data_IF_970998266848
#
_entry.id   IF_970998266848
#
_cell.length_a   1.000
_cell.length_b   1.000
_cell.length_c   1.000
_cell.angle_alpha   90.00
_cell.angle_beta   90.00
_cell.angle_gamma   90.00
#
_symmetry.space_group_name_H-M   'P 1'
#
loop_
_entity.id
_entity.type
_entity.pdbx_description
1 polymer ?
#
# COMPACT_ATOMS: atom_id res chain seq x y z
N UNK A 1 -57.06 -9.12 26.77
CA UNK A 1 -56.19 -9.91 25.59
C UNK A 1 -56.76 -9.21 24.47
N UNK A 2 -55.88 -8.68 23.31
CA UNK A 2 -56.67 -7.79 22.40
C UNK A 2 -57.59 -8.95 21.14
N UNK A 3 -58.14 -8.60 20.98
CA UNK A 3 -59.48 -9.34 20.16
C UNK A 3 -59.24 -9.56 18.62
N UNK A 4 -58.25 -8.89 18.30
CA UNK A 4 -57.86 -8.37 16.78
C UNK A 4 -57.13 -9.68 15.99
N UNK A 5 -56.50 -10.25 16.73
CA UNK A 5 -55.35 -10.82 16.23
C UNK A 5 -54.78 -12.25 17.62
N UNK A 6 -55.89 -12.76 17.65
CA UNK A 6 -55.49 -14.13 18.84
C UNK A 6 -53.75 -14.88 18.74
N UNK A 7 -54.11 -15.48 17.48
CA UNK A 7 -52.89 -16.25 17.03
C UNK A 7 -51.79 -15.30 17.04
N UNK A 8 -51.72 -14.34 16.20
CA UNK A 8 -50.47 -13.71 16.20
C UNK A 8 -49.98 -13.70 17.81
N UNK A 9 -51.03 -13.11 18.68
CA UNK A 9 -50.42 -12.35 20.48
C UNK A 9 -49.61 -13.59 20.78
N UNK A 10 -50.36 -14.96 20.49
CA UNK A 10 -50.03 -16.21 20.95
C UNK A 10 -48.18 -17.04 20.78
N UNK A 11 -48.49 -16.59 19.54
CA UNK A 11 -46.95 -16.68 18.87
C UNK A 11 -45.71 -15.60 19.19
N UNK A 12 -46.61 -14.66 19.37
CA UNK A 12 -45.43 -13.59 20.12
C UNK A 12 -45.17 -13.86 21.38
N UNK A 13 -46.15 -14.00 22.05
CA UNK A 13 -45.55 -14.59 23.33
C UNK A 13 -44.76 -16.01 23.94
N UNK A 14 -44.45 -16.57 22.87
CA UNK A 14 -42.84 -17.39 22.76
C UNK A 14 -41.99 -16.99 22.62
N UNK A 15 -42.17 -15.50 21.84
CA UNK A 15 -40.95 -14.73 21.93
C UNK A 15 -40.69 -13.91 22.47
N UNK A 16 -41.70 -13.18 23.28
CA UNK A 16 -41.56 -12.12 24.17
C UNK A 16 -42.25 -12.37 25.42
N UNK A 17 -41.34 -12.10 26.71
CA UNK A 17 -42.34 -12.29 27.81
C UNK A 17 -43.40 -11.37 28.58
N UNK A 18 -42.65 -10.02 28.28
CA UNK A 18 -43.68 -9.19 28.51
C UNK A 18 -45.11 -8.51 27.69
N UNK A 19 -46.52 -8.63 27.96
CA UNK A 19 -47.22 -8.65 27.05
C UNK A 19 -47.80 -7.39 27.15
N UNK A 20 -46.86 -5.99 27.49
CA UNK A 20 -47.15 -4.90 26.53
C UNK A 20 -46.47 -4.37 25.61
N UNK A 21 -45.08 -5.29 25.27
CA UNK A 21 -44.53 -5.02 24.31
C UNK A 21 -44.65 -6.15 23.13
N UNK A 22 -45.95 -7.00 22.98
CA UNK A 22 -46.87 -7.90 22.07
C UNK A 22 -47.78 -6.81 21.82
N UNK A 23 -48.63 -6.34 22.55
CA UNK A 23 -49.37 -5.11 22.16
C UNK A 23 -48.99 -4.17 21.84
N UNK A 24 -47.65 -3.83 22.34
CA UNK A 24 -47.41 -2.34 21.33
C UNK A 24 -46.66 -3.06 19.86
N UNK A 25 -46.54 -4.13 19.41
CA UNK A 25 -46.14 -4.39 18.31
C UNK A 25 -47.33 -4.86 17.41
N UNK A 26 -48.58 -5.27 18.07
CA UNK A 26 -49.57 -5.68 17.22
C UNK A 26 -50.53 -4.31 16.87
N UNK A 27 -50.35 -3.41 17.41
CA UNK A 27 -50.77 -2.12 17.23
C UNK A 27 -49.71 -1.30 15.82
N UNK A 28 -48.68 -1.18 15.79
CA UNK A 28 -47.72 -0.91 15.05
C UNK A 28 -47.87 -1.23 13.83
N UNK A 29 -48.28 -2.65 14.07
CA UNK A 29 -47.61 -3.72 12.73
C UNK A 29 -48.22 -3.47 11.31
N UNK A 30 -49.83 -3.56 11.84
CA UNK A 30 -50.59 -3.52 11.13
C UNK A 30 -51.26 -1.70 11.04
N UNK A 31 -51.56 -1.10 10.12
CA UNK A 31 -52.13 0.31 10.19
C UNK A 31 -53.92 -0.22 10.15
N UNK A 32 -54.52 1.24 10.73
CA UNK A 32 -55.80 0.76 11.25
C UNK A 32 -56.77 0.34 10.46
N UNK A 33 -56.35 -0.08 9.11
CA UNK A 33 -57.29 -0.05 7.90
C UNK A 33 -56.57 -1.41 6.92
N UNK A 34 -55.29 -1.39 7.13
CA UNK A 34 -54.56 -1.77 6.31
C UNK A 34 -54.70 -3.59 6.44
N UNK A 35 -54.87 -4.85 5.30
CA UNK A 35 -55.27 -5.77 5.40
C UNK A 35 -53.57 -6.65 5.55
N UNK A 36 -53.57 -7.38 6.34
CA UNK A 36 -51.97 -8.45 6.51
C UNK A 36 -51.80 -8.87 5.59
N UNK A 37 -51.13 -8.11 4.24
CA UNK A 37 -50.99 -8.71 3.32
C UNK A 37 -49.73 -8.12 2.87
N UNK A 38 -48.97 -9.41 2.31
CA UNK A 38 -47.35 -9.42 1.78
C UNK A 38 -47.66 -9.14 0.19
N UNK A 39 -47.75 -8.09 0.00
CA UNK A 39 -47.76 -7.61 -1.81
C UNK A 39 -46.59 -8.00 -2.27
N UNK A 40 -46.50 -8.81 -3.72
CA UNK A 40 -45.34 -9.56 -4.25
C UNK A 40 -45.98 -9.25 -5.52
N UNK A 41 -45.81 -7.91 -6.30
CA UNK A 41 -46.37 -7.52 -7.47
C UNK A 41 -45.01 -7.35 -7.91
N UNK A 42 -44.58 -7.13 -9.37
CA UNK A 42 -43.73 -6.59 -9.77
C UNK A 42 -43.48 -5.35 -9.79
N UNK A 43 -42.88 -4.33 -9.80
CA UNK A 43 -42.71 -3.02 -9.66
C UNK A 43 -42.87 -2.74 -11.28
N UNK A 44 -43.68 -1.66 -11.50
CA UNK A 44 -44.06 -1.30 -13.24
C UNK A 44 -43.24 -0.21 -12.77
N UNK A 45 -42.07 -0.34 -13.36
CA UNK A 45 -41.46 0.67 -13.73
C UNK A 45 -41.17 1.10 -14.93
N UNK A 46 -41.84 2.23 -15.36
CA UNK A 46 -42.01 2.88 -17.12
C UNK A 46 -40.69 2.51 -17.39
N UNK A 47 -40.77 1.53 -18.67
CA UNK A 47 -39.78 1.06 -19.08
C UNK A 47 -38.13 1.61 -19.33
N UNK A 48 -37.50 2.15 -18.36
CA UNK A 48 -36.15 2.62 -18.77
C UNK A 48 -35.64 2.27 -19.66
N UNK A 49 -35.64 2.83 -21.08
CA UNK A 49 -35.31 2.47 -22.67
C UNK A 49 -33.98 2.07 -22.59
N UNK A 50 -32.77 2.13 -21.54
CA UNK A 50 -31.42 2.04 -21.94
C UNK A 50 -31.28 0.96 -20.70
N UNK A 51 -32.00 -0.40 -20.04
CA UNK A 51 -30.83 -1.20 -19.42
C UNK A 51 -32.24 -2.65 -20.29
N UNK A 52 -32.30 -3.17 -21.63
CA UNK A 52 -32.56 -4.43 -22.15
C UNK A 52 -32.39 -5.67 -21.52
N UNK A 53 -31.43 -5.65 -20.68
CA UNK A 53 -30.53 -6.85 -20.32
C UNK A 53 -31.20 -7.08 -18.91
N UNK A 54 -31.56 -8.47 -18.80
CA UNK A 54 -31.79 -9.01 -17.32
C UNK A 54 -31.02 -8.90 -16.47
N UNK A 55 -31.38 -8.96 -15.26
CA UNK A 55 -30.64 -8.73 -13.81
C UNK A 55 -29.48 -10.26 -13.96
N UNK A 56 -29.60 -11.19 -14.36
CA UNK A 56 -28.72 -12.40 -14.65
C UNK A 56 -28.26 -12.30 -15.79
N UNK A 57 -28.41 -11.58 -17.01
CA UNK A 57 -27.55 -11.23 -17.85
C UNK A 57 -26.28 -10.32 -17.37
N UNK A 58 -26.72 -9.28 -17.05
CA UNK A 58 -25.73 -8.24 -16.37
C UNK A 58 -25.34 -8.88 -15.33
N UNK A 59 -25.29 -9.74 -14.30
CA UNK A 59 -24.33 -10.86 -13.40
C UNK A 59 -23.61 -11.07 -14.21
N UNK A 60 -23.95 -11.80 -15.44
CA UNK A 60 -22.90 -13.15 -15.88
C UNK A 60 -22.21 -12.26 -16.85
N UNK A 61 -22.30 -10.90 -17.34
CA UNK A 61 -21.37 -9.88 -17.92
C UNK A 61 -20.56 -9.25 -16.72
N UNK A 62 -20.52 -9.13 -15.70
CA UNK A 62 -20.08 -8.89 -15.02
C UNK A 62 -18.59 -10.02 -14.52
N UNK A 63 -19.70 -11.09 -14.02
CA UNK A 63 -19.03 -11.90 -14.00
C UNK A 63 -17.76 -12.34 -15.13
N UNK A 64 -18.22 -12.29 -16.34
CA UNK A 64 -16.88 -12.21 -17.46
C UNK A 64 -16.19 -11.10 -17.69
N UNK A 65 -16.87 -10.02 -17.62
CA UNK A 65 -16.06 -8.53 -17.38
C UNK A 65 -14.84 -8.66 -16.69
N UNK A 66 -15.11 -8.86 -15.59
CA UNK A 66 -14.45 -9.33 -14.39
C UNK A 66 -12.91 -10.32 -14.45
N UNK A 67 -13.89 -11.57 -14.75
CA UNK A 67 -12.36 -12.15 -15.52
C UNK A 67 -11.69 -12.14 -16.75
N UNK A 68 -12.20 -10.86 -17.21
CA UNK A 68 -11.48 -10.18 -18.82
C UNK A 68 -9.81 -9.60 -17.84
N UNK A 69 -10.44 -8.58 -17.46
CA UNK A 69 -9.86 -7.51 -16.70
C UNK A 69 -8.48 -8.13 -15.43
N UNK A 70 -8.93 -9.40 -15.13
CA UNK A 70 -8.35 -10.52 -14.39
C UNK A 70 -6.94 -10.59 -15.09
N UNK A 71 -7.19 -11.21 -16.13
CA UNK A 71 -5.92 -11.54 -17.52
C UNK A 71 -5.03 -10.77 -17.76
N UNK A 72 -5.37 -9.23 -17.85
CA UNK A 72 -4.73 -8.00 -18.49
C UNK A 72 -3.18 -7.86 -17.31
N UNK A 73 -3.40 -8.48 -16.51
CA UNK A 73 -2.24 -7.37 -15.75
C UNK A 73 -0.85 -8.44 -15.43
N UNK A 74 -0.17 -8.94 -16.48
CA UNK A 74 0.58 -9.91 -16.67
C UNK A 74 1.78 -9.34 -16.07
N UNK A 75 2.41 -7.62 -15.82
CA UNK A 75 2.84 -7.17 -15.09
C UNK A 75 3.23 -7.61 -13.90
N UNK A 76 2.19 -7.99 -12.82
CA UNK A 76 2.83 -8.31 -11.63
C UNK A 76 3.13 -9.82 -11.41
N UNK A 77 2.85 -10.90 -12.50
CA UNK A 77 3.25 -12.27 -12.58
C UNK A 77 4.90 -11.98 -12.57
N UNK A 78 5.11 -11.23 -13.73
CA UNK A 78 6.32 -10.66 -14.41
C UNK A 78 7.48 -10.45 -13.19
N UNK A 79 7.16 -9.67 -12.77
CA UNK A 79 7.87 -9.04 -11.09
C UNK A 79 7.85 -9.87 -10.07
N UNK A 80 6.83 -10.72 -9.96
CA UNK A 80 7.10 -11.66 -9.26
C UNK A 80 7.86 -12.80 -9.20
N UNK A 81 8.17 -12.91 -10.87
CA UNK A 81 9.23 -14.15 -11.12
C UNK A 81 10.66 -13.54 -11.14
N UNK A 82 10.37 -11.82 -11.73
CA UNK A 82 11.43 -11.27 -11.20
C UNK A 82 12.72 -11.36 -10.03
N UNK A 83 11.60 -10.94 -8.75
CA UNK A 83 11.81 -11.17 -7.74
C UNK A 83 12.36 -12.20 -7.35
N UNK A 84 11.52 -13.21 -7.59
CA UNK A 84 11.85 -14.44 -7.03
C UNK A 84 13.26 -15.24 -7.69
N UNK A 85 13.50 -14.73 -8.66
CA UNK A 85 14.68 -15.14 -9.54
C UNK A 85 15.82 -14.53 -8.81
N UNK A 86 15.42 -13.17 -8.61
CA UNK A 86 17.16 -12.27 -8.15
C UNK A 86 17.52 -13.14 -6.32
N UNK A 87 16.51 -13.04 -5.32
CA UNK A 87 16.29 -14.18 -4.73
C UNK A 87 17.24 -15.34 -4.63
N UNK A 88 16.94 -15.81 -5.27
CA UNK A 88 17.43 -17.70 -5.67
C UNK A 88 18.81 -17.39 -6.40
N UNK A 89 19.14 -15.94 -6.91
CA UNK A 89 20.48 -15.73 -8.07
C UNK A 89 21.50 -15.41 -6.51
N UNK A 90 21.14 -14.04 -5.67
CA UNK A 90 21.80 -14.20 -4.65
C UNK A 90 22.05 -14.69 -3.32
N UNK A 91 20.76 -15.91 -3.36
CA UNK A 91 21.49 -17.21 -2.05
C UNK A 91 22.46 -18.02 -2.40
N UNK A 92 22.50 -18.49 -4.42
CA UNK A 92 23.59 -18.99 -5.22
C UNK A 92 24.90 -18.46 -4.52
N UNK A 93 24.81 -17.25 -5.25
CA UNK A 93 25.96 -16.47 -5.09
C UNK A 93 26.67 -16.65 -4.29
N UNK A 94 25.76 -16.58 -2.39
CA UNK A 94 26.66 -16.40 -1.53
C UNK A 94 26.70 -17.69 -1.25
N UNK A 95 26.28 -18.85 -1.27
CA UNK A 95 26.99 -20.35 -1.06
C UNK A 95 28.20 -20.15 -1.85
N UNK A 96 27.86 -19.89 -3.48
CA UNK A 96 29.56 -20.43 -4.08
C UNK A 96 30.75 -19.51 -3.82
N UNK A 97 30.17 -18.26 -3.03
CA UNK A 97 31.48 -17.45 -2.56
C UNK A 97 32.01 -17.94 -1.18
N UNK A 98 31.39 -18.46 -0.46
CA UNK A 98 31.07 -19.47 0.84
C UNK A 98 32.47 -20.71 0.21
N UNK A 99 31.78 -20.77 -0.54
CA UNK A 99 32.97 -22.76 -0.70
C UNK A 99 34.13 -22.14 -1.69
N UNK A 100 34.09 -21.21 -2.56
CA UNK A 100 35.63 -20.77 -2.65
C UNK A 100 36.48 -20.30 -1.70
N UNK A 101 36.15 -19.34 -1.12
CA UNK A 101 36.57 -19.15 -0.01
C UNK A 101 37.07 -20.13 0.95
N UNK A 102 36.32 -20.85 1.40
CA UNK A 102 36.59 -22.35 2.10
C UNK A 102 37.65 -23.14 1.40
N UNK A 103 37.49 -23.80 0.07
CA UNK A 103 38.19 -24.32 -0.79
C UNK A 103 40.08 -23.73 -1.11
N UNK A 104 39.61 -22.20 -0.94
CA UNK A 104 41.27 -21.49 -1.34
C UNK A 104 41.62 -21.00 -0.09
N UNK A 105 41.32 -21.25 1.08
CA UNK A 105 41.64 -20.30 2.18
C UNK A 105 41.60 -18.82 2.20
N UNK A 106 40.77 -18.43 1.35
CA UNK A 106 40.47 -16.80 0.71
C UNK A 106 39.92 -16.09 1.81
N UNK A 107 39.94 -14.72 2.02
CA UNK A 107 39.69 -14.42 3.34
C UNK A 107 38.49 -13.44 2.38
N UNK A 108 38.60 -13.06 1.47
CA UNK A 108 37.72 -12.25 0.88
C UNK A 108 38.15 -12.37 -0.98
N UNK A 109 36.84 -12.80 -1.74
CA UNK A 109 36.30 -13.28 -2.84
C UNK A 109 35.47 -12.01 -4.20
N UNK A 110 36.09 -11.41 -4.44
CA UNK A 110 35.08 -10.80 -5.54
C UNK A 110 33.99 -11.81 -6.31
N UNK A 111 32.94 -10.75 -6.22
CA UNK A 111 31.77 -11.17 -6.40
C UNK A 111 31.45 -11.32 -7.95
N UNK A 112 32.03 -11.01 -8.91
CA UNK A 112 32.51 -10.51 -10.28
C UNK A 112 32.74 -11.66 -11.19
N UNK A 113 33.72 -12.51 -9.83
CA UNK A 113 34.21 -13.89 -10.40
C UNK A 113 32.95 -14.91 -10.97
N UNK A 114 31.76 -14.96 -10.37
CA UNK A 114 31.28 -15.83 -10.74
C UNK A 114 29.65 -15.11 -11.57
N UNK A 115 29.01 -15.85 -12.30
CA UNK A 115 28.04 -15.78 -13.63
C UNK A 115 26.75 -14.66 -13.39
N UNK A 116 26.50 -15.24 -11.58
CA UNK A 116 25.37 -15.09 -11.35
C UNK A 116 25.16 -13.72 -10.54
N UNK A 117 26.49 -13.21 -10.40
CA UNK A 117 26.80 -11.71 -10.23
C UNK A 117 26.47 -10.90 -11.60
N UNK A 118 26.68 -11.34 -12.31
CA UNK A 118 26.35 -10.57 -13.84
C UNK A 118 25.02 -10.32 -14.17
N UNK A 119 24.29 -11.33 -13.27
CA UNK A 119 22.94 -11.00 -13.90
C UNK A 119 21.67 -10.38 -12.15
N UNK A 120 22.53 -10.26 -11.52
CA UNK A 120 21.79 -9.42 -10.10
C UNK A 120 21.93 -8.21 -10.65
N UNK A 121 20.66 -7.25 -10.18
CA UNK A 121 20.38 -5.77 -10.09
C UNK A 121 22.00 -5.11 -9.06
N UNK A 122 22.15 -4.11 -10.02
CA UNK A 122 23.42 -3.57 -9.26
C UNK A 122 23.06 -2.05 -8.76
N UNK A 123 23.36 -1.66 -8.35
CA UNK A 123 22.84 -0.64 -7.40
C UNK A 123 23.29 1.11 -8.17
N UNK A 124 24.09 0.47 -8.52
CA UNK A 124 24.73 2.12 -9.58
C UNK A 124 23.71 2.19 -10.88
N UNK A 125 23.31 1.31 -11.11
CA UNK A 125 22.10 1.75 -12.25
C UNK A 125 20.58 2.22 -11.76
N UNK A 126 20.43 2.39 -10.36
CA UNK A 126 19.58 2.95 -9.87
C UNK A 126 19.47 4.76 -9.61
N UNK A 127 20.78 4.58 -9.60
CA UNK A 127 21.55 5.90 -9.12
C UNK A 127 20.78 7.31 -9.63
N UNK A 128 20.65 6.90 -10.93
CA UNK A 128 19.92 7.66 -12.40
C UNK A 128 18.42 8.04 -11.42
N UNK A 129 18.00 7.09 -11.28
CA UNK A 129 16.66 6.74 -10.96
C UNK A 129 16.46 7.54 -9.64
N UNK A 130 17.13 8.06 -8.62
CA UNK A 130 17.25 8.34 -7.36
C UNK A 130 17.70 10.21 -7.32
N UNK A 131 18.68 10.34 -9.18
CA UNK A 131 18.40 11.41 -9.17
C UNK A 131 17.34 12.63 -9.57
N UNK A 132 16.92 11.50 -10.85
CA UNK A 132 15.56 12.07 -11.00
C UNK A 132 14.45 12.16 -9.96
N UNK A 133 14.38 11.28 -8.94
CA UNK A 133 13.55 11.68 -7.69
C UNK A 133 13.96 12.50 -7.23
N UNK A 134 15.04 13.02 -6.76
CA UNK A 134 15.49 14.34 -5.90
C UNK A 134 15.10 15.69 -6.51
N UNK A 135 15.29 15.58 -8.35
CA UNK A 135 14.83 16.81 -8.89
C UNK A 135 13.33 16.70 -9.37
N UNK A 136 12.63 15.71 -8.83
CA UNK A 136 10.87 16.11 -8.99
C UNK A 136 10.67 16.19 -7.14
N UNK A 137 11.17 16.17 -6.50
CA UNK A 137 10.97 16.21 -5.06
C UNK A 137 11.21 17.44 -4.38
N UNK A 138 12.40 18.18 -5.18
CA UNK A 138 12.48 19.33 -5.23
C UNK A 138 11.59 20.37 -5.41
N UNK A 139 11.20 20.26 -7.20
CA UNK A 139 10.18 21.02 -7.65
C UNK A 139 9.07 20.45 -6.62
N UNK A 140 8.61 19.59 -6.51
CA UNK A 140 7.28 19.40 -5.78
C UNK A 140 7.31 20.33 -4.50
N UNK A 141 8.47 20.28 -3.29
CA UNK A 141 8.23 21.07 -2.45
C UNK A 141 9.01 22.59 -2.57
N UNK A 142 8.76 22.88 -3.84
CA UNK A 142 9.39 24.51 -4.35
C UNK A 142 10.42 24.57 -3.47
N UNK A 143 11.46 23.90 -3.10
CA UNK A 143 12.93 24.39 -2.76
C UNK A 143 13.66 24.98 -3.74
N UNK A 144 13.31 26.75 -3.35
CA UNK A 144 13.68 27.25 -4.25
C UNK A 144 15.53 27.58 -3.78
N UNK A 145 16.35 27.92 -4.38
CA UNK A 145 18.09 27.89 -4.50
C UNK A 145 18.29 29.15 -3.43
N UNK A 146 16.86 30.05 -3.23
CA UNK A 146 17.36 31.29 -2.40
C UNK A 146 17.15 31.25 -1.04
N UNK A 147 17.58 30.23 -0.58
CA UNK A 147 17.38 29.36 0.81
C UNK A 147 16.68 30.03 1.74
N UNK A 148 15.25 30.43 1.22
CA UNK A 148 13.79 30.45 1.96
C UNK A 148 13.44 28.77 2.14
N UNK A 149 13.16 28.42 3.44
CA UNK A 149 12.90 26.86 3.71
C UNK A 149 11.37 26.99 3.58
N UNK A 150 10.91 26.13 2.68
CA UNK A 150 9.28 25.91 2.37
C UNK A 150 8.57 25.70 3.74
N UNK A 151 7.49 25.71 4.24
CA UNK A 151 6.50 26.02 4.46
C UNK A 151 6.34 24.15 5.08
N UNK A 152 7.14 23.79 6.55
CA UNK A 152 7.09 22.30 6.76
C UNK A 152 5.65 21.65 6.63
N UNK A 153 4.56 22.22 7.17
CA UNK A 153 3.23 21.74 7.03
C UNK A 153 2.89 21.66 5.85
N UNK A 154 2.95 22.03 5.16
CA UNK A 154 2.66 22.11 3.18
C UNK A 154 3.68 21.10 2.39
N UNK A 155 4.66 21.03 3.09
CA UNK A 155 5.51 20.04 2.76
C UNK A 155 5.28 18.55 2.73
N UNK A 156 4.81 18.54 4.47
CA UNK A 156 4.14 16.95 4.93
C UNK A 156 2.86 16.68 4.07
N UNK A 157 1.98 17.76 3.90
CA UNK A 157 0.66 17.15 3.13
C UNK A 157 0.92 16.97 1.38
N UNK A 158 2.24 17.47 0.84
CA UNK A 158 3.00 17.02 -0.47
C UNK A 158 3.31 15.72 -0.32
N UNK A 159 4.33 15.47 0.54
CA UNK A 159 5.01 14.12 0.59
C UNK A 159 3.88 13.18 1.28
N UNK A 160 2.67 13.47 1.84
CA UNK A 160 1.98 12.19 2.17
C UNK A 160 1.23 12.10 0.51
N UNK A 161 1.27 12.38 0.11
CA UNK A 161 0.31 12.35 -1.63
C UNK A 161 1.78 11.44 -2.51
N UNK A 162 2.75 12.11 -2.13
CA UNK A 162 4.15 12.68 -3.24
C UNK A 162 4.15 10.42 -3.74
N UNK A 163 5.43 10.21 -4.92
CA UNK A 163 5.77 9.10 -5.43
C UNK A 163 6.94 8.64 -4.63
N UNK A 164 7.74 7.57 -4.35
CA UNK A 164 8.73 7.31 -3.50
C UNK A 164 9.77 6.02 -4.24
N UNK A 165 9.12 6.09 -5.74
CA UNK A 165 10.30 4.81 -6.47
C UNK A 165 10.82 5.70 -6.38
N UNK A 166 12.46 5.22 -6.51
CA UNK A 166 13.99 6.49 -6.54
C UNK A 166 13.78 6.88 -6.03
N UNK A 167 13.57 7.22 -4.05
CA UNK A 167 13.71 7.34 -2.95
C UNK A 167 14.77 6.79 -2.62
N UNK A 168 15.81 7.24 -1.86
CA UNK A 168 16.87 6.73 -1.06
C UNK A 168 16.34 7.09 0.38
N UNK A 169 15.93 5.35 0.67
CA UNK A 169 15.34 5.20 2.52
C UNK A 169 16.13 4.55 3.28
N UNK A 170 16.16 4.97 4.52
CA UNK A 170 17.02 4.04 5.66
C UNK A 170 16.06 3.66 6.46
N UNK A 171 15.84 2.84 7.04
CA UNK A 171 15.35 2.06 8.13
C UNK A 171 15.69 2.92 9.62
N UNK A 172 15.33 3.55 10.30
CA UNK A 172 15.03 4.05 11.82
C UNK A 172 15.03 3.13 12.60
N UNK A 173 13.79 2.65 13.11
CA UNK A 173 13.51 1.86 13.89
C UNK A 173 12.44 0.65 13.37
N UNK A 174 12.73 -0.53 13.65
CA UNK A 174 11.97 -1.66 13.16
C UNK A 174 11.49 -2.70 14.40
N UNK A 175 10.23 -3.35 14.60
CA UNK A 175 9.75 -4.53 14.87
C UNK A 175 10.95 -5.67 15.49
N UNK A 176 11.37 -5.61 13.70
CA UNK A 176 12.31 -6.72 13.86
C UNK A 176 13.66 -5.63 13.86
N UNK A 177 14.03 -5.79 14.59
CA UNK A 177 15.99 -5.52 14.77
C UNK A 177 16.86 -6.07 13.61
N UNK A 178 16.78 -6.47 12.78
CA UNK A 178 17.85 -7.16 11.72
C UNK A 178 17.78 -5.95 10.67
N UNK A 179 16.37 -5.50 10.57
CA UNK A 179 16.10 -4.15 9.75
C UNK A 179 15.97 -2.90 10.15
N UNK A 180 17.23 -2.95 11.08
CA UNK A 180 17.80 -1.24 11.51
C UNK A 180 18.32 -0.99 10.81
N UNK A 181 18.93 0.16 10.32
CA UNK A 181 19.75 0.15 9.31
C UNK A 181 20.27 -0.09 8.18
N UNK A 182 19.29 -0.90 7.84
CA UNK A 182 18.83 -1.14 6.40
C UNK A 182 18.99 0.21 5.21
N UNK A 183 18.96 0.17 3.99
CA UNK A 183 18.65 1.36 3.16
C UNK A 183 19.23 1.26 2.07
N UNK A 184 18.70 1.70 1.02
CA UNK A 184 18.80 1.56 -0.43
C UNK A 184 17.93 2.75 -0.99
N UNK A 185 17.95 2.18 -2.34
CA UNK A 185 17.08 2.67 -3.54
C UNK A 185 15.61 1.98 -3.66
N UNK A 186 14.95 2.80 -3.35
CA UNK A 186 12.98 2.13 -3.52
C UNK A 186 12.49 1.73 -5.02
N UNK A 187 12.92 0.64 -5.65
CA UNK A 187 12.49 0.67 -7.10
C UNK A 187 11.19 0.24 -7.17
N UNK A 188 10.43 -0.34 -5.65
CA UNK A 188 8.79 -0.43 -6.01
C UNK A 188 7.89 -0.24 -4.88
N UNK A 189 7.60 1.09 -4.88
CA UNK A 189 6.44 0.87 -3.65
C UNK A 189 4.94 0.42 -3.82
N UNK A 190 5.14 -0.62 -3.21
CA UNK A 190 3.79 -1.58 -2.76
C UNK A 190 2.70 -1.33 -1.48
N UNK A 191 1.87 -1.60 -1.96
CA UNK A 191 1.15 -1.50 -0.53
C UNK A 191 1.90 -1.95 1.12
N UNK A 192 2.12 -2.90 1.04
CA UNK A 192 2.55 -3.34 2.44
C UNK A 192 4.41 -3.09 2.53
N UNK A 193 4.59 -3.44 1.43
CA UNK A 193 6.44 -3.04 1.09
C UNK A 193 6.76 -1.88 0.83
N UNK A 194 7.69 -1.64 0.96
CA UNK A 194 9.74 -0.76 -0.05
C UNK A 194 10.01 -1.68 -0.45
N UNK A 195 10.19 -2.11 -1.67
CA UNK A 195 11.50 -3.11 -2.19
C UNK A 195 12.49 -2.44 -2.34
N UNK A 196 13.69 -2.06 -2.11
CA UNK A 196 14.72 -2.18 -2.42
C UNK A 196 15.70 -2.17 -2.45
N UNK A 197 17.10 -1.69 -3.53
CA UNK A 197 17.87 -2.39 -3.88
C UNK A 197 18.99 -1.41 -2.75
N UNK A 198 19.92 -2.49 -1.78
CA UNK A 198 21.32 -2.01 -0.97
C UNK A 198 22.40 -1.26 -1.72
N UNK A 199 23.23 -0.93 -1.53
CA UNK A 199 24.70 -0.35 -1.88
C UNK A 199 24.96 -2.15 -2.17
N UNK A 200 25.14 -3.07 -1.60
CA UNK A 200 25.77 -4.08 -1.97
C UNK A 200 24.97 -4.81 -2.84
N UNK A 201 24.48 -4.47 -3.67
CA UNK A 201 23.37 -5.09 -4.73
C UNK A 201 22.38 -6.20 -4.52
N UNK A 202 22.04 -5.94 -3.19
CA UNK A 202 21.02 -6.98 -2.47
C UNK A 202 19.95 -6.44 -2.42
N UNK A 203 19.14 -7.09 -3.12
CA UNK A 203 17.74 -6.67 -2.78
C UNK A 203 17.00 -7.18 -1.82
N UNK A 204 15.98 -5.92 -0.89
CA UNK A 204 15.18 -6.49 0.24
C UNK A 204 13.97 -6.15 0.09
N UNK A 205 13.07 -6.69 0.74
CA UNK A 205 11.45 -6.38 0.82
C UNK A 205 11.25 -5.76 2.04
N UNK A 206 11.19 -5.06 2.48
CA UNK A 206 11.09 -4.30 3.94
C UNK A 206 9.37 -4.38 3.94
N UNK A 207 9.40 -4.60 5.23
CA UNK A 207 7.67 -4.54 5.64
C UNK A 207 7.32 -2.87 6.16
N UNK A 208 6.27 -2.20 6.07
CA UNK A 208 6.03 -1.03 6.45
C UNK A 208 5.60 -1.21 7.57
N UNK A 209 4.84 -2.13 7.82
CA UNK A 209 4.23 -2.28 9.08
C UNK A 209 4.99 -2.49 10.77
N UNK A 210 5.00 -1.31 11.53
CA UNK A 210 6.26 -1.36 12.71
C UNK A 210 7.40 -1.21 12.11
N UNK A 211 7.48 -0.38 11.15
CA UNK A 211 8.85 0.18 10.68
C UNK A 211 9.02 1.40 10.62
N UNK A 212 9.55 2.55 10.71
CA UNK A 212 10.23 3.71 10.58
C UNK A 212 11.24 4.44 9.82
N UNK A 213 10.80 4.83 8.45
CA UNK A 213 11.94 4.66 7.55
C UNK A 213 12.58 6.51 7.29
N UNK A 214 13.37 6.90 7.62
CA UNK A 214 13.83 8.04 6.83
C UNK A 214 14.45 8.52 5.53
N UNK A 215 14.29 9.35 5.09
CA UNK A 215 14.76 9.58 3.56
C UNK A 215 15.72 11.38 3.75
N UNK A 216 16.27 11.46 3.07
CA UNK A 216 16.82 13.00 3.30
C UNK A 216 16.74 13.83 1.72
N UNK A 217 16.22 14.89 2.07
CA UNK A 217 16.52 15.58 0.52
C UNK A 217 17.92 16.84 0.58
N UNK A 218 18.57 16.34 -0.30
CA UNK A 218 19.66 17.86 -0.24
C UNK A 218 19.02 18.81 -1.05
N UNK A 219 19.55 20.02 -0.32
CA UNK A 219 18.63 21.37 -0.82
C UNK A 219 19.91 22.15 -1.94
N UNK A 220 20.82 21.70 -1.48
CA UNK A 220 22.31 21.63 -2.43
C UNK A 220 22.13 21.29 -4.26
N UNK A 221 22.71 21.88 -5.10
CA UNK A 221 23.02 21.26 -6.45
C UNK A 221 23.81 20.29 -6.77
N UNK A 222 23.82 19.54 -6.94
CA UNK A 222 24.33 18.09 -6.76
C UNK A 222 25.29 18.29 -7.74
N UNK A 223 25.75 19.02 -8.58
CA UNK A 223 26.92 19.24 -9.74
C UNK A 223 27.61 20.52 -9.67
N UNK A 224 27.39 21.46 -8.39
CA UNK A 224 28.52 22.20 -7.59
C UNK A 224 29.05 21.51 -6.62
N UNK A 225 30.37 21.49 -7.16
CA UNK A 225 31.63 20.66 -6.64
C UNK A 225 32.03 21.67 -5.38
N UNK A 226 31.47 22.76 -5.24
CA UNK A 226 32.18 22.92 -3.70
C UNK A 226 30.86 23.10 -2.52
N UNK A 227 31.67 21.84 -2.25
CA UNK A 227 31.16 21.59 -0.45
C UNK A 227 31.18 22.23 0.13
N UNK A 228 30.59 23.17 0.48
CA UNK A 228 30.57 24.26 1.89
C UNK A 228 30.38 22.86 2.95
N UNK A 229 31.57 22.55 4.11
CA UNK A 229 31.24 22.00 4.84
C UNK A 229 30.73 21.79 5.90
N UNK A 230 29.39 22.97 6.01
CA UNK A 230 28.49 23.05 6.84
C UNK A 230 27.55 21.78 6.88
N UNK A 231 27.11 20.98 7.32
CA UNK A 231 26.39 19.74 8.14
C UNK A 231 24.87 19.98 7.74
N UNK A 232 24.22 21.26 7.56
CA UNK A 232 22.98 22.16 7.75
C UNK A 232 22.30 21.73 6.17
N UNK A 233 22.96 21.41 5.05
CA UNK A 233 22.21 21.62 3.65
C UNK A 233 21.52 20.19 3.18
N UNK A 234 20.52 20.20 4.05
CA UNK A 234 19.57 18.89 3.59
C UNK A 234 18.40 19.40 4.75
N UNK A 235 17.32 18.46 3.92
CA UNK A 235 16.12 18.17 5.03
C UNK A 235 15.68 17.04 5.04
N UNK A 236 15.74 16.42 6.30
CA UNK A 236 15.90 15.23 6.73
C UNK A 236 13.86 14.69 6.97
N UNK A 237 13.39 13.84 6.76
CA UNK A 237 11.89 13.40 6.71
C UNK A 237 11.93 12.14 7.20
N UNK A 238 10.39 11.84 8.39
CA UNK A 238 10.75 10.55 8.42
C UNK A 238 9.38 10.07 8.37
N UNK A 239 9.19 8.63 7.87
CA UNK A 239 7.80 8.19 7.53
C UNK A 239 7.55 6.45 8.38
N UNK A 240 6.43 7.12 8.92
CA UNK A 240 5.63 6.46 9.74
C UNK A 240 4.95 5.21 8.81
N UNK A 241 6.02 3.92 8.46
CA UNK A 241 5.30 2.60 7.59
C UNK A 241 4.11 2.48 8.26
N UNK A 242 3.81 1.91 9.27
CA UNK A 242 2.27 1.48 9.23
C UNK A 242 0.85 2.72 9.16
N UNK A 243 1.44 3.97 8.61
CA UNK A 243 0.81 4.52 7.97
C UNK A 243 0.64 5.07 6.52
N UNK A 244 1.66 4.10 5.89
CA UNK A 244 2.41 4.61 4.80
C UNK A 244 2.28 2.87 3.60
N UNK A 245 0.73 2.33 4.17
CA UNK A 245 0.11 1.20 3.85
C UNK A 245 -0.79 1.44 2.27
N UNK A 246 -0.22 2.37 1.61
CA UNK A 246 -1.16 2.54 0.79
C UNK A 246 -0.21 3.18 -0.66
N UNK A 247 -0.33 2.57 -1.40
CA UNK A 247 0.30 3.26 -2.91
C UNK A 247 0.33 4.42 -2.92
N UNK A 248 1.47 4.73 -3.23
CA UNK A 248 1.21 6.35 -3.81
C UNK A 248 0.52 6.94 -4.41
N UNK A 249 -0.47 6.30 -6.09
CA UNK A 249 -1.57 6.29 -6.77
C UNK A 249 -3.08 6.36 -5.58
N UNK A 250 -2.93 5.38 -4.69
CA UNK A 250 -3.76 5.14 -4.14
C UNK A 250 -3.93 6.02 -2.73
N UNK A 251 -2.99 7.32 -2.24
CA UNK A 251 -2.85 8.04 -1.55
C UNK A 251 -3.92 9.39 -1.72
N UNK A 252 -3.06 9.89 -3.15
CA UNK A 252 -3.34 11.21 -3.62
C UNK A 252 -5.10 11.44 -4.06
N UNK A 253 -6.42 10.31 -4.01
CA UNK A 253 -7.35 10.57 -3.81
C UNK A 253 -8.15 10.39 -2.66
N UNK A 254 -7.00 9.37 -1.62
CA UNK A 254 -7.93 9.34 -0.56
C UNK A 254 -8.76 9.67 0.53
N UNK A 255 -9.32 9.95 1.48
CA UNK A 255 -9.51 10.53 2.71
C UNK A 255 -9.01 9.74 3.97
N UNK A 256 -8.19 10.89 4.57
CA UNK A 256 -6.94 9.31 5.66
C UNK A 256 -8.17 10.02 6.68
N UNK A 257 -8.72 8.56 7.25
CA UNK A 257 -9.30 8.82 9.02
C UNK A 257 -8.00 8.61 9.81
N UNK A 258 -8.63 9.49 11.01
CA UNK A 258 -7.89 9.37 12.52
C UNK A 258 -8.07 7.88 12.86
N UNK A 259 -6.78 7.11 13.12
CA UNK A 259 -6.93 5.61 13.50
C UNK A 259 -5.83 5.53 14.73
N UNK A 260 -5.79 4.82 15.27
CA UNK A 260 -4.58 4.77 16.61
C UNK A 260 -3.33 4.73 16.13
N UNK A 261 -2.55 5.19 15.97
CA UNK A 261 -1.31 4.34 15.68
C UNK A 261 -0.43 3.24 16.67
N UNK A 262 -0.42 1.72 16.22
CA UNK A 262 0.42 0.66 16.48
C UNK A 262 2.08 1.97 17.30
N UNK A 263 2.42 1.81 18.29
CA UNK A 263 3.29 2.41 18.66
C UNK A 263 4.43 0.93 18.46
N UNK A 264 5.84 1.21 18.13
CA UNK A 264 6.69 0.27 17.99
C UNK A 264 6.64 -0.74 18.58
#
# INVERSE_FOLDING_TARGET
MDKKYPLEASLLSRSYPSKEKIIQLLETRYALNDNPTLSLKPIEIEEIENSNKSLLTNLREEKFKYKKELKKDESKSVFKKFIKNHQRLQKKLKLKIQHYKKSNNLSQVSETLFKEYKELLKFDDFLTMNKLWISYIKDLLCILNDGNLPNIQQCLIKLSSAEFNGCFLRVLKSKNKELIGKNGIVIYDSQKFFIIVEQTNKLKLIEKKGTYFTFVIPIYDYENENIDDNDNNYLEFNIIGSRFQYRSHDRSGKKFKSKSADDL
#
